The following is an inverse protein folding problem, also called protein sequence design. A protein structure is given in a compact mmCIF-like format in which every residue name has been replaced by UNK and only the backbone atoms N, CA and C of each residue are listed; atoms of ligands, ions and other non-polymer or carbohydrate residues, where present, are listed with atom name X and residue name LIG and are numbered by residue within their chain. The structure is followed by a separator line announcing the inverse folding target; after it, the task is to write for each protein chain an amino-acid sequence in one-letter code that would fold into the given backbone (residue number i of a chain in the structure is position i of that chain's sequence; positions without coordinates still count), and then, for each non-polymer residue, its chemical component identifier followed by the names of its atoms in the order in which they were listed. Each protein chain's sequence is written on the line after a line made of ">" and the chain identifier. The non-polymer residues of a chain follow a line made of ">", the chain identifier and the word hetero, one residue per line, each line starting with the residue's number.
data_IF_048529120608
#
_entry.id   IF_048529120608
#
_cell.length_a   1.000
_cell.length_b   1.000
_cell.length_c   1.000
_cell.angle_alpha   90.00
_cell.angle_beta   90.00
_cell.angle_gamma   90.00
#
_symmetry.space_group_name_H-M   'P 1'
#
loop_
_entity.id
_entity.type
_entity.pdbx_description
1 polymer ?
#
# COMPACT_ATOMS: atom_id res chain seq x y z
N UNK A 1 38.04 23.66 -27.85
CA UNK A 1 37.84 22.51 -28.79
C UNK A 1 38.34 22.90 -30.19
N UNK A 2 38.59 22.33 -30.77
CA UNK A 2 39.49 22.69 -32.02
C UNK A 2 38.70 22.74 -33.03
N UNK A 3 38.76 23.35 -34.04
CA UNK A 3 37.49 24.18 -35.23
C UNK A 3 37.18 22.84 -35.99
N UNK A 4 37.84 22.04 -36.18
CA UNK A 4 37.12 20.51 -36.93
C UNK A 4 36.63 20.03 -36.38
N UNK A 5 37.08 19.85 -34.97
CA UNK A 5 36.82 18.73 -34.00
C UNK A 5 34.73 19.36 -33.27
N UNK A 6 34.82 20.65 -33.92
CA UNK A 6 33.60 20.99 -33.50
C UNK A 6 32.79 21.08 -34.17
N UNK A 7 33.27 21.15 -35.36
CA UNK A 7 32.25 21.17 -37.20
C UNK A 7 31.71 19.62 -36.77
N UNK A 8 32.54 18.67 -36.96
CA UNK A 8 32.12 17.12 -36.60
C UNK A 8 30.97 17.21 -35.22
N UNK A 9 30.79 17.68 -34.27
CA UNK A 9 29.90 17.59 -33.13
C UNK A 9 28.59 18.24 -33.29
N UNK A 10 28.71 19.61 -34.29
CA UNK A 10 27.57 21.09 -34.56
C UNK A 10 26.76 19.52 -35.80
N UNK A 11 27.68 19.09 -36.28
CA UNK A 11 26.81 18.16 -37.26
C UNK A 11 26.06 17.08 -37.01
N UNK A 12 26.73 16.20 -35.72
CA UNK A 12 26.23 15.36 -34.85
C UNK A 12 24.65 15.96 -34.03
N UNK A 13 24.99 17.43 -33.97
CA UNK A 13 23.70 18.01 -33.13
C UNK A 13 22.57 18.49 -33.54
N UNK A 14 22.87 18.28 -34.92
CA UNK A 14 21.99 18.89 -36.15
C UNK A 14 21.38 17.68 -36.44
N UNK A 15 21.96 16.30 -36.93
CA UNK A 15 21.78 15.36 -36.73
C UNK A 15 20.52 14.68 -35.56
N UNK A 16 21.10 14.85 -34.38
CA UNK A 16 19.89 14.44 -33.41
C UNK A 16 18.78 15.41 -33.33
N UNK A 17 18.32 16.80 -33.62
CA UNK A 17 17.77 17.68 -33.62
C UNK A 17 16.70 17.43 -34.41
N UNK A 18 17.13 16.96 -36.00
CA UNK A 18 16.34 16.01 -36.97
C UNK A 18 15.41 15.04 -36.28
N UNK A 19 16.18 14.20 -35.65
CA UNK A 19 15.44 13.48 -34.85
C UNK A 19 14.40 13.56 -33.92
N UNK A 20 14.98 14.31 -32.73
CA UNK A 20 14.27 15.07 -31.96
C UNK A 20 12.77 15.79 -32.63
N UNK A 21 13.22 16.27 -33.21
CA UNK A 21 11.91 17.06 -33.69
C UNK A 21 10.67 16.21 -34.49
N UNK A 22 11.18 14.89 -35.23
CA UNK A 22 10.36 14.02 -35.42
C UNK A 22 9.43 13.33 -34.63
N UNK A 23 9.84 13.42 -33.34
CA UNK A 23 9.88 12.43 -32.25
C UNK A 23 8.57 13.23 -31.28
N UNK A 24 9.18 14.62 -31.13
CA UNK A 24 9.12 15.13 -29.67
C UNK A 24 7.19 15.02 -29.29
N UNK A 25 6.26 15.52 -30.51
CA UNK A 25 5.15 15.44 -30.43
C UNK A 25 4.39 13.86 -29.96
N UNK A 26 5.50 12.87 -30.75
CA UNK A 26 4.81 11.59 -30.31
C UNK A 26 5.29 11.19 -28.97
N UNK A 27 6.43 11.35 -28.61
CA UNK A 27 6.87 11.13 -27.03
C UNK A 27 6.42 12.20 -25.83
N UNK A 28 6.20 13.14 -26.21
CA UNK A 28 5.88 14.25 -25.10
C UNK A 28 4.52 14.78 -25.14
N UNK A 29 3.92 14.72 -23.97
CA UNK A 29 2.40 15.23 -24.06
C UNK A 29 2.70 16.34 -23.09
N UNK A 30 1.64 17.34 -23.16
CA UNK A 30 2.09 18.81 -22.28
C UNK A 30 0.75 18.73 -21.84
N UNK A 31 0.17 19.20 -20.27
CA UNK A 31 -0.88 19.63 -20.08
C UNK A 31 -0.65 21.14 -19.45
N UNK A 32 -1.48 22.26 -19.56
CA UNK A 32 -1.07 23.44 -19.28
C UNK A 32 -0.93 23.31 -17.57
N UNK A 33 -1.65 22.81 -16.70
CA UNK A 33 -1.42 22.88 -15.30
C UNK A 33 -0.53 22.20 -14.58
N UNK A 34 -0.17 21.28 -15.47
CA UNK A 34 0.87 19.90 -15.02
C UNK A 34 2.14 20.01 -15.71
N UNK A 35 2.40 20.41 -16.84
CA UNK A 35 3.94 20.38 -17.83
C UNK A 35 3.89 19.33 -18.29
N UNK A 36 5.00 19.02 -18.88
CA UNK A 36 5.27 17.91 -20.28
C UNK A 36 5.55 16.67 -19.30
N UNK A 37 5.25 15.82 -19.86
CA UNK A 37 5.47 14.53 -19.57
C UNK A 37 5.82 13.74 -20.73
N UNK A 38 6.64 12.61 -20.14
CA UNK A 38 6.85 11.02 -21.14
C UNK A 38 6.37 10.08 -21.80
N UNK A 39 6.06 9.87 -22.82
CA UNK A 39 5.30 8.52 -23.21
C UNK A 39 6.55 7.75 -22.93
N UNK A 40 7.79 7.87 -23.35
CA UNK A 40 8.56 6.88 -23.54
C UNK A 40 10.06 7.19 -22.35
N UNK A 41 9.98 7.32 -21.40
CA UNK A 41 10.87 8.00 -20.00
C UNK A 41 12.33 7.18 -20.32
N UNK A 42 12.34 6.16 -20.89
CA UNK A 42 13.74 5.67 -21.03
C UNK A 42 14.73 6.16 -21.95
N UNK A 43 13.78 6.41 -23.19
CA UNK A 43 14.43 6.71 -24.66
C UNK A 43 13.90 7.79 -25.08
N UNK A 44 13.08 9.02 -24.18
CA UNK A 44 12.91 10.01 -24.70
C UNK A 44 12.79 10.94 -23.54
N UNK A 45 13.46 11.96 -23.58
CA UNK A 45 13.22 13.13 -22.55
C UNK A 45 12.43 14.64 -22.90
N UNK A 46 11.37 15.19 -22.12
CA UNK A 46 10.82 16.02 -22.79
C UNK A 46 10.83 17.48 -22.00
N UNK A 47 11.49 17.38 -21.24
CA UNK A 47 12.13 19.01 -20.42
C UNK A 47 12.88 19.69 -21.38
N UNK A 48 13.62 20.73 -21.49
CA UNK A 48 13.53 21.99 -22.65
C UNK A 48 15.22 21.49 -21.96
N UNK A 49 15.71 21.39 -20.84
CA UNK A 49 17.23 20.88 -21.12
C UNK A 49 17.73 20.05 -21.74
N UNK A 50 16.98 18.82 -22.40
CA UNK A 50 17.51 17.66 -23.00
C UNK A 50 17.20 17.96 -24.84
N UNK A 51 16.74 19.19 -24.97
CA UNK A 51 16.52 20.14 -26.02
C UNK A 51 17.57 20.06 -27.09
N UNK A 52 18.20 19.38 -27.89
CA UNK A 52 19.15 19.24 -28.78
C UNK A 52 19.62 20.63 -29.25
N UNK A 53 19.00 21.94 -28.83
CA UNK A 53 19.04 23.66 -28.87
C UNK A 53 20.02 23.59 -27.61
N UNK A 54 20.29 23.02 -26.85
CA UNK A 54 20.45 23.22 -25.11
C UNK A 54 22.33 22.94 -25.65
N UNK A 55 22.59 21.58 -25.91
CA UNK A 55 23.99 21.38 -26.87
C UNK A 55 24.42 21.82 -27.59
N UNK A 56 23.85 22.71 -28.57
CA UNK A 56 23.96 23.40 -29.71
C UNK A 56 24.85 24.89 -29.35
N UNK A 57 23.88 25.60 -28.45
CA UNK A 57 24.06 26.77 -27.64
C UNK A 57 25.95 26.08 -27.12
N UNK A 58 25.88 24.90 -25.95
CA UNK A 58 26.97 24.64 -25.62
C UNK A 58 28.29 24.26 -26.16
N UNK A 59 28.02 23.96 -26.93
CA UNK A 59 28.86 24.01 -27.91
C UNK A 59 29.36 24.67 -29.31
N UNK A 60 28.92 26.46 -28.50
CA UNK A 60 28.92 27.29 -29.58
C UNK A 60 29.19 27.28 -31.31
N UNK A 61 28.11 26.41 -31.59
CA UNK A 61 27.89 25.99 -32.95
C UNK A 61 27.00 27.16 -33.49
N UNK A 62 26.38 28.18 -33.17
CA UNK A 62 26.90 29.28 -33.52
C UNK A 62 27.41 30.07 -34.04
N UNK A 63 28.69 29.84 -34.08
CA UNK A 63 29.85 30.61 -34.33
C UNK A 63 30.08 29.91 -35.93
N UNK A 64 29.73 28.88 -36.40
CA UNK A 64 29.57 28.35 -37.91
C UNK A 64 28.41 29.06 -38.57
N UNK A 65 28.96 29.63 -39.49
CA UNK A 65 27.50 30.04 -40.08
C UNK A 65 26.71 28.97 -40.86
N UNK A 66 27.61 28.04 -41.38
CA UNK A 66 26.51 26.99 -41.98
C UNK A 66 25.49 26.26 -41.25
N UNK A 67 25.78 26.05 -39.73
CA UNK A 67 24.95 25.12 -38.65
C UNK A 67 23.65 26.64 -37.91
N UNK A 68 24.04 27.94 -37.88
CA UNK A 68 23.74 29.14 -37.35
C UNK A 68 22.43 28.56 -38.60
N UNK A 69 22.13 28.74 -40.17
CA UNK A 69 21.46 28.64 -40.70
C UNK A 69 20.56 27.49 -40.78
N UNK A 70 21.41 26.45 -40.60
CA UNK A 70 20.01 25.34 -40.78
C UNK A 70 19.26 24.86 -39.55
N UNK A 71 19.72 25.08 -38.16
CA UNK A 71 19.54 24.84 -36.89
C UNK A 71 18.17 25.81 -36.26
N UNK A 72 17.17 24.55 -36.78
CA UNK A 72 15.77 25.39 -35.92
C UNK A 72 15.77 24.10 -34.81
N UNK A 73 15.12 25.14 -33.84
CA UNK A 73 14.61 24.41 -32.57
C UNK A 73 13.73 23.50 -32.59
N UNK A 74 13.67 22.55 -31.88
CA UNK A 74 12.34 21.68 -32.26
C UNK A 74 11.50 22.51 -31.09
N UNK A 75 10.12 22.75 -31.40
CA UNK A 75 9.00 22.91 -30.61
C UNK A 75 8.59 21.97 -29.95
N UNK A 76 8.63 22.02 -28.58
CA UNK A 76 7.71 21.38 -27.22
C UNK A 76 6.19 21.80 -27.68
N UNK A 77 5.48 20.16 -27.54
CA UNK A 77 4.63 20.23 -28.06
C UNK A 77 3.37 20.95 -27.20
N UNK A 78 2.16 21.63 -28.27
CA UNK A 78 0.99 22.78 -27.76
C UNK A 78 0.77 21.99 -26.97
N UNK A 79 0.74 22.76 -25.02
CA UNK A 79 -0.19 21.88 -24.09
C UNK A 79 -1.20 22.27 -24.48
N UNK A 80 -1.66 20.96 -24.17
CA UNK A 80 -3.35 20.32 -24.55
C UNK A 80 -3.98 20.86 -22.84
N UNK A 81 -5.68 21.42 -23.04
CA UNK A 81 -6.12 21.58 -21.94
C UNK A 81 -6.74 20.02 -21.21
N UNK A 82 -6.36 19.92 -20.42
CA UNK A 82 -6.99 18.51 -19.69
C UNK A 82 -8.40 18.66 -19.75
N UNK A 83 -8.50 20.06 -19.10
CA UNK A 83 -10.51 20.25 -19.14
C UNK A 83 -11.24 20.19 -20.58
N UNK A 84 -10.77 20.71 -21.63
CA UNK A 84 -11.18 20.74 -23.03
C UNK A 84 -11.11 19.03 -23.53
N UNK A 85 -10.15 18.27 -23.16
CA UNK A 85 -9.74 16.92 -23.69
C UNK A 85 -10.84 15.91 -22.71
N UNK A 86 -10.79 15.99 -21.67
CA UNK A 86 -11.97 15.51 -20.77
C UNK A 86 -13.60 15.97 -21.23
N UNK A 87 -13.93 17.11 -21.30
CA UNK A 87 -15.26 17.07 -21.61
C UNK A 87 -15.75 16.94 -23.42
N UNK A 88 -14.74 16.62 -24.41
CA UNK A 88 -14.87 15.89 -25.63
C UNK A 88 -14.30 14.79 -25.06
N UNK A 89 -13.68 13.62 -24.37
CA UNK A 89 -13.75 12.47 -23.82
C UNK A 89 -15.60 12.02 -23.54
N UNK A 90 -15.95 13.18 -22.23
CA UNK A 90 -17.11 12.66 -22.01
C UNK A 90 -17.79 12.91 -22.96
N UNK A 91 -18.36 14.57 -23.97
CA UNK A 91 -19.35 14.24 -25.07
C UNK A 91 -18.98 13.28 -25.75
N UNK A 92 -18.36 12.24 -26.47
CA UNK A 92 -18.33 11.32 -27.37
C UNK A 92 -18.42 10.11 -26.53
N UNK A 93 -18.24 9.84 -25.57
CA UNK A 93 -18.24 8.45 -24.91
C UNK A 93 -19.43 8.20 -23.47
N UNK A 94 -20.24 9.43 -23.43
CA UNK A 94 -20.62 9.48 -22.45
C UNK A 94 -21.36 10.69 -22.18
N UNK A 95 -22.43 11.25 -23.20
CA UNK A 95 -23.20 12.37 -23.38
C UNK A 95 -23.86 12.88 -22.21
N UNK A 96 -24.69 11.84 -21.70
CA UNK A 96 -25.88 11.97 -20.37
C UNK A 96 -24.66 12.73 -19.27
N UNK A 97 -23.64 12.61 -19.27
CA UNK A 97 -22.91 13.15 -17.89
C UNK A 97 -22.72 14.84 -18.72
N UNK A 98 -23.01 15.44 -19.27
CA UNK A 98 -22.55 16.99 -19.94
C UNK A 98 -23.97 17.51 -19.41
N UNK A 99 -24.94 16.68 -19.51
CA UNK A 99 -26.44 17.63 -19.06
C UNK A 99 -26.82 17.67 -17.60
N UNK A 100 -26.60 17.20 -16.95
CA UNK A 100 -26.36 17.47 -15.47
C UNK A 100 -26.66 18.16 -14.91
N UNK A 101 -27.69 19.13 -15.42
CA UNK A 101 -28.32 20.26 -15.14
C UNK A 101 -27.45 21.49 -14.47
N UNK A 102 -27.80 22.50 -15.22
CA UNK A 102 -27.68 24.15 -14.69
C UNK A 102 -27.57 24.77 -13.24
N UNK A 103 -27.62 23.87 -12.47
CA UNK A 103 -27.04 24.28 -11.30
C UNK A 103 -26.11 24.73 -10.95
N UNK A 104 -25.97 25.94 -10.53
CA UNK A 104 -24.73 26.91 -10.56
C UNK A 104 -24.27 26.22 -9.04
N UNK A 105 -23.04 25.10 -9.38
CA UNK A 105 -23.06 24.11 -8.09
C UNK A 105 -21.30 24.54 -8.33
N UNK A 106 -20.74 25.19 -7.28
CA UNK A 106 -19.49 25.78 -6.92
C UNK A 106 -19.15 24.00 -6.85
N UNK A 107 -17.65 23.56 -7.58
CA UNK A 107 -17.64 22.06 -7.25
C UNK A 107 -18.58 21.31 -8.25
N UNK A 108 -17.77 20.79 -9.18
CA UNK A 108 -17.66 19.74 -9.95
C UNK A 108 -17.05 18.91 -8.80
N UNK A 109 -18.01 17.48 -8.44
CA UNK A 109 -17.21 16.46 -7.52
C UNK A 109 -16.21 15.72 -7.98
N UNK A 110 -14.66 15.87 -7.80
CA UNK A 110 -13.65 15.34 -8.12
C UNK A 110 -13.88 13.70 -8.40
N UNK A 111 -13.69 13.32 -9.28
CA UNK A 111 -13.95 12.07 -9.66
C UNK A 111 -13.34 11.55 -8.41
N UNK A 112 -14.13 10.95 -7.77
CA UNK A 112 -13.72 10.02 -6.44
C UNK A 112 -12.35 8.76 -6.85
N UNK A 113 -11.49 10.01 -6.54
CA UNK A 113 -10.05 9.36 -6.18
C UNK A 113 -10.67 9.54 -4.79
N UNK A 114 -10.26 8.35 -4.09
CA UNK A 114 -10.77 8.28 -2.12
C UNK A 114 -10.07 9.56 -1.55
N UNK A 115 -9.83 11.00 -1.69
CA UNK A 115 -9.83 11.71 -0.95
C UNK A 115 -9.79 11.97 0.65
N UNK A 116 -10.41 10.65 0.92
CA UNK A 116 -10.43 10.06 2.59
C UNK A 116 -9.36 9.33 2.83
N UNK A 117 -8.63 8.74 1.70
CA UNK A 117 -7.33 7.89 2.21
C UNK A 117 -5.81 8.44 2.15
N UNK A 118 -6.08 9.61 1.34
CA UNK A 118 -4.66 10.81 1.24
C UNK A 118 -4.04 11.54 1.90
N UNK A 119 -5.18 11.74 2.92
CA UNK A 119 -4.42 12.20 4.04
C UNK A 119 -3.83 11.82 5.03
N UNK A 120 -2.43 11.94 5.14
CA UNK A 120 -1.55 11.20 6.27
C UNK A 120 -2.52 11.31 7.70
N UNK A 121 -3.07 12.15 7.92
CA UNK A 121 -3.61 12.41 9.74
C UNK A 121 -5.10 11.22 9.63
N UNK A 122 -5.36 11.14 8.68
CA UNK A 122 -6.77 10.34 8.67
C UNK A 122 -6.07 8.38 8.09
N UNK A 123 -5.28 8.48 8.09
CA UNK A 123 -4.56 7.29 7.60
C UNK A 123 -3.73 6.48 8.85
N UNK A 124 -3.45 7.63 9.46
CA UNK A 124 -3.07 7.11 10.90
C UNK A 124 -3.98 7.32 11.95
N UNK A 125 -4.73 8.10 11.94
CA UNK A 125 -6.24 8.11 12.69
C UNK A 125 -6.82 6.85 12.64
N UNK A 126 -7.18 6.40 11.33
CA UNK A 126 -7.49 4.72 11.33
C UNK A 126 -6.74 3.92 11.90
N UNK A 127 -5.63 3.80 11.78
CA UNK A 127 -4.57 2.60 11.72
C UNK A 127 -4.63 3.05 13.56
N UNK A 128 -4.09 3.65 13.91
CA UNK A 128 -4.07 4.02 15.46
C UNK A 128 -5.26 3.96 16.39
N UNK A 129 -6.41 4.19 16.00
CA UNK A 129 -7.31 3.68 16.88
C UNK A 129 -8.16 2.28 16.41
N UNK A 130 -7.53 1.54 15.50
CA UNK A 130 -7.97 0.40 15.27
C UNK A 130 -7.25 -0.58 16.28
N UNK A 131 -5.80 -0.09 15.66
CA UNK A 131 -4.81 -0.76 17.32
C UNK A 131 -4.72 -0.76 18.76
N UNK A 132 -5.53 0.43 18.95
CA UNK A 132 -5.81 0.86 20.61
C UNK A 132 -7.20 0.23 20.96
N UNK A 133 -8.09 -0.30 20.03
CA UNK A 133 -9.32 -1.13 20.17
C UNK A 133 -9.13 -2.18 20.45
N UNK A 134 -7.71 -3.04 19.72
CA UNK A 134 -7.55 -4.40 20.04
C UNK A 134 -6.79 -4.76 21.06
N UNK A 135 -5.96 -3.76 21.30
CA UNK A 135 -5.08 -3.79 23.23
C UNK A 135 -6.54 -4.23 23.87
N UNK A 136 -7.23 -2.70 23.74
CA UNK A 136 -8.32 -3.33 24.47
C UNK A 136 -9.07 -4.23 24.92
N UNK A 137 -9.55 -4.86 24.17
CA UNK A 137 -10.02 -6.19 23.81
C UNK A 137 -8.99 -7.15 24.05
N UNK A 138 -7.93 -7.22 23.70
CA UNK A 138 -6.91 -8.27 24.63
C UNK A 138 -7.09 -7.64 26.18
N UNK A 139 -6.90 -6.65 26.88
CA UNK A 139 -6.55 -6.01 27.98
C UNK A 139 -7.66 -7.14 28.61
N UNK A 140 -9.02 -6.84 27.82
CA UNK A 140 -10.41 -7.30 29.24
C UNK A 140 -10.13 -8.38 28.62
N UNK A 141 -9.89 -8.85 28.10
CA UNK A 141 -9.56 -10.26 27.83
C UNK A 141 -8.51 -11.45 28.68
N UNK A 142 -7.20 -10.50 28.88
CA UNK A 142 -6.48 -10.81 29.84
C UNK A 142 -6.58 -11.10 30.87
N UNK A 143 -7.80 -9.90 32.01
CA UNK A 143 -8.08 -9.65 32.61
C UNK A 143 -9.40 -10.32 32.79
N UNK A 144 -10.05 -10.94 31.97
CA UNK A 144 -11.26 -11.62 32.32
C UNK A 144 -11.02 -13.26 31.39
N UNK A 145 -9.72 -13.73 31.11
CA UNK A 145 -9.63 -15.13 30.35
C UNK A 145 -8.81 -15.31 31.81
N UNK A 146 -9.17 -16.43 32.62
CA UNK A 146 -8.59 -16.97 33.77
C UNK A 146 -7.34 -17.77 33.21
N UNK A 147 -6.57 -17.63 32.58
CA UNK A 147 -5.34 -18.22 32.81
C UNK A 147 -4.47 -18.34 33.87
N UNK A 148 -5.20 -18.79 34.72
CA UNK A 148 -4.33 -19.01 35.92
C UNK A 148 -4.06 -20.72 35.74
N UNK A 149 -2.98 -21.25 35.33
CA UNK A 149 -2.69 -22.78 35.23
C UNK A 149 -2.67 -23.46 34.03
N UNK A 150 -1.48 -22.96 32.78
CA UNK A 150 -1.26 -24.22 31.98
C UNK A 150 0.24 -24.09 31.58
N UNK A 151 1.27 -23.87 32.94
CA UNK A 151 2.64 -24.18 32.57
C UNK A 151 2.96 -24.82 33.92
N UNK A 152 2.65 -26.36 33.57
CA UNK A 152 3.43 -27.12 34.40
C UNK A 152 3.02 -28.27 34.20
N UNK A 153 3.73 -29.41 33.65
CA UNK A 153 4.80 -30.06 34.33
C UNK A 153 5.19 -31.14 32.82
N UNK A 154 6.61 -31.36 32.84
CA UNK A 154 6.97 -32.35 32.69
C UNK A 154 6.75 -33.33 33.55
N UNK A 155 6.41 -34.78 32.47
CA UNK A 155 6.25 -36.27 32.93
C UNK A 155 5.71 -37.36 33.73
N UNK A 156 5.07 -37.94 33.67
CA UNK A 156 4.86 -39.67 33.99
C UNK A 156 3.46 -39.58 34.95
N UNK A 157 2.52 -40.17 34.84
CA UNK A 157 2.69 -41.76 34.43
C UNK A 157 1.01 -42.33 34.08
N UNK A 158 0.78 -43.28 33.21
CA UNK A 158 -0.68 -44.08 32.74
C UNK A 158 -1.68 -44.00 33.96
N UNK A 159 -2.75 -43.96 32.47
CA UNK A 159 -4.14 -44.64 32.75
C UNK A 159 -4.80 -45.02 34.34
N UNK A 160 -6.35 -44.80 33.99
CA UNK A 160 -7.56 -45.47 34.18
C UNK A 160 -8.01 -44.97 35.61
N UNK A 161 -9.18 -44.37 35.06
CA UNK A 161 -10.52 -44.70 36.28
C UNK A 161 -11.04 -43.93 36.27
N UNK A 162 -12.27 -43.51 35.09
CA UNK A 162 -13.22 -42.96 34.41
C UNK A 162 -14.52 -44.19 35.13
N UNK A 163 -14.88 -43.99 36.37
CA UNK A 163 -16.19 -44.41 37.09
C UNK A 163 -16.43 -43.95 38.75
N UNK A 164 -15.57 -44.72 39.59
CA UNK A 164 -15.85 -44.77 40.90
C UNK A 164 -16.39 -43.69 41.65
N UNK A 165 -16.05 -42.10 41.45
CA UNK A 165 -16.61 -41.00 42.07
C UNK A 165 -18.23 -40.41 42.02
N UNK A 166 -18.76 -41.37 41.18
CA UNK A 166 -20.14 -41.19 40.55
C UNK A 166 -21.27 -42.16 42.01
N UNK A 167 -20.71 -43.17 42.17
CA UNK A 167 -21.75 -44.01 43.06
C UNK A 167 -21.34 -43.86 44.52
N UNK A 168 -20.10 -43.30 44.93
CA UNK A 168 -19.91 -43.12 46.54
C UNK A 168 -20.65 -41.95 47.42
N UNK A 169 -21.19 -40.96 46.04
CA UNK A 169 -21.85 -39.67 46.60
C UNK A 169 -23.76 -39.87 46.68
N UNK A 170 -23.82 -41.44 46.74
CA UNK A 170 -25.39 -41.40 46.78
C UNK A 170 -25.75 -42.19 48.20
N UNK A 171 -25.11 -42.74 49.10
CA UNK A 171 -25.48 -44.00 49.97
C UNK A 171 -24.30 -43.54 51.11
N UNK A 172 -24.21 -41.88 51.85
CA UNK A 172 -23.49 -41.83 53.02
C UNK A 172 -24.33 -39.96 53.02
N UNK A 173 -25.44 -40.17 53.51
CA UNK A 173 -26.51 -38.65 53.99
C UNK A 173 -26.77 -40.11 55.32
N UNK A 174 -25.91 -39.31 56.57
CA UNK A 174 -26.28 -39.24 57.39
C UNK A 174 -27.61 -40.52 58.89
N UNK A 175 -27.22 -41.19 59.33
CA UNK A 175 -27.29 -42.04 60.70
C UNK A 175 -26.30 -41.72 61.55
N UNK A 176 -26.35 -41.40 62.67
CA UNK A 176 -26.10 -40.98 63.75
C UNK A 176 -25.90 -42.52 64.69
N UNK A 177 -24.81 -42.06 66.02
CA UNK A 177 -25.13 -42.72 66.93
C UNK A 177 -23.64 -42.51 67.87
N UNK A 178 -23.62 -42.16 68.66
CA UNK A 178 -22.45 -42.31 69.84
C UNK A 178 -20.93 -42.68 69.84
N UNK A 179 -19.84 -42.30 70.60
CA UNK A 179 -18.84 -42.08 70.52
C UNK A 179 -19.13 -43.52 71.71
N UNK A 180 -18.25 -44.31 71.82
CA UNK A 180 -17.50 -45.24 72.36
C UNK A 180 -16.14 -46.44 72.35
N UNK A 181 -15.51 -45.85 73.21
CA UNK A 181 -14.30 -46.30 73.14
C UNK A 181 -13.50 -47.68 73.00
N UNK A 182 -13.06 -47.91 72.05
CA UNK A 182 -12.18 -49.58 72.39
C UNK A 182 -11.34 -49.47 71.61
N UNK A 183 -9.60 -49.77 71.65
CA UNK A 183 -8.30 -50.25 72.14
C UNK A 183 -8.46 -51.08 70.58
N UNK A 184 -7.19 -50.86 69.88
CA UNK A 184 -5.98 -51.66 69.34
C UNK A 184 -6.48 -52.80 68.84
N UNK A 185 -6.89 -53.59 67.70
CA UNK A 185 -6.53 -54.53 67.21
C UNK A 185 -6.24 -54.85 65.31
N UNK A 186 -5.33 -54.90 65.40
CA UNK A 186 -4.93 -55.14 63.64
C UNK A 186 -5.76 -56.54 63.25
N UNK A 187 -6.88 -56.51 62.59
CA UNK A 187 -7.73 -57.77 61.90
C UNK A 187 -6.70 -58.29 60.80
N UNK A 188 -6.20 -59.26 60.44
CA UNK A 188 -5.54 -59.83 59.23
C UNK A 188 -6.30 -61.13 59.27
N UNK A 189 -6.57 -60.79 57.97
CA UNK A 189 -7.93 -61.79 57.12
C UNK A 189 -6.53 -62.46 55.92
N UNK A 190 -6.68 -63.73 56.16
CA UNK A 190 -5.71 -64.42 55.19
C UNK A 190 -7.01 -65.32 54.29
N UNK A 191 -6.49 -65.61 53.26
CA UNK A 191 -8.03 -66.40 52.57
C UNK A 191 -7.37 -67.72 52.29
N UNK A 192 -8.19 -68.69 52.23
CA UNK A 192 -7.85 -70.34 51.80
C UNK A 192 -8.89 -70.84 50.96
N UNK A 193 -8.54 -71.61 50.64
CA UNK A 193 -9.39 -72.13 49.11
C UNK A 193 -9.36 -73.44 49.03
N UNK A 194 -10.77 -73.71 49.05
CA UNK A 194 -11.28 -75.04 48.95
C UNK A 194 -13.02 -75.09 49.49
#
# INVERSE_FOLDING_TARGET
>A
CNGEECKKYCKYVLFINEIYGKHINKCCYCYKSEGCKENYPYYFKCDDNYNPHTLFKKLKCNNFEEFREKFKKADTPMPEDHYVKRLAYISLNVPHLLNRDNKKSSIIPDVVSDKITSDPFHTFALGSFGFLGVLLILFILYRFTPMGSYFNNRNTRNKESYFENFEHQFLEHNVQFNRGNTQNRRMRIAYHQA
#
